data_IF_356353368861
#
_entry.id   IF_356353368861
#
_cell.length_a   1.000
_cell.length_b   1.000
_cell.length_c   1.000
_cell.angle_alpha   90.00
_cell.angle_beta   90.00
_cell.angle_gamma   90.00
#
_symmetry.space_group_name_H-M   'P 1'
#
loop_
_entity.id
_entity.type
_entity.pdbx_description
1 polymer ?
#
# COMPACT_ATOMS: atom_id res chain seq x y z
N UNK A 1 -34.25 32.74 -27.60
CA UNK A 1 -32.32 32.23 -28.42
C UNK A 1 -31.37 32.81 -27.50
N UNK A 2 -31.18 32.68 -26.17
CA UNK A 2 -30.33 33.66 -25.71
C UNK A 2 -29.66 32.51 -24.24
N UNK A 3 -30.54 30.96 -24.35
CA UNK A 3 -29.92 30.36 -22.95
C UNK A 3 -28.80 29.30 -23.21
N UNK A 4 -28.06 28.99 -24.50
CA UNK A 4 -27.65 28.02 -25.22
C UNK A 4 -26.05 28.76 -24.79
N UNK A 5 -25.43 29.93 -24.24
CA UNK A 5 -24.18 30.35 -24.78
C UNK A 5 -23.99 30.84 -23.06
N UNK A 6 -24.44 30.43 -22.51
CA UNK A 6 -23.42 29.67 -20.86
C UNK A 6 -23.21 28.73 -21.18
N UNK A 7 -22.77 28.08 -21.69
CA UNK A 7 -21.81 26.68 -22.01
C UNK A 7 -20.92 27.76 -22.11
N UNK A 8 -19.77 27.73 -21.03
CA UNK A 8 -19.68 27.74 -20.27
C UNK A 8 -18.54 28.31 -19.17
N UNK A 9 -18.24 29.50 -19.11
CA UNK A 9 -16.70 30.09 -18.76
C UNK A 9 -16.38 30.13 -17.67
N UNK A 10 -16.96 29.28 -16.53
CA UNK A 10 -16.58 28.91 -15.33
C UNK A 10 -15.90 27.45 -15.90
N UNK A 11 -16.52 26.60 -16.52
CA UNK A 11 -15.71 25.40 -16.86
C UNK A 11 -14.39 25.69 -17.60
N UNK A 12 -14.69 26.39 -18.71
CA UNK A 12 -13.21 27.33 -19.04
C UNK A 12 -11.72 27.72 -18.14
N UNK A 13 -12.19 28.34 -17.43
CA UNK A 13 -11.34 28.86 -16.37
C UNK A 13 -11.31 27.74 -15.61
N UNK A 14 -12.14 27.16 -14.92
CA UNK A 14 -11.61 25.49 -14.27
C UNK A 14 -10.48 24.54 -15.16
N UNK A 15 -10.57 24.10 -16.59
CA UNK A 15 -9.81 23.63 -16.99
C UNK A 15 -8.55 24.37 -17.43
N UNK A 16 -8.14 25.44 -17.32
CA UNK A 16 -7.32 26.67 -17.56
C UNK A 16 -6.47 26.42 -16.11
N UNK A 17 -7.64 26.94 -15.17
CA UNK A 17 -6.56 26.62 -13.66
C UNK A 17 -5.93 25.32 -13.62
N UNK A 18 -6.65 24.36 -13.55
CA UNK A 18 -6.00 22.97 -13.68
C UNK A 18 -5.21 22.55 -14.39
N UNK A 19 -4.84 23.14 -15.66
CA UNK A 19 -3.73 23.24 -16.69
C UNK A 19 -2.43 23.74 -16.13
N UNK A 20 -2.71 24.73 -15.66
CA UNK A 20 -1.55 25.40 -15.04
C UNK A 20 -1.08 25.11 -13.17
N UNK A 21 -2.09 24.49 -13.01
CA UNK A 21 -1.32 23.55 -11.71
C UNK A 21 -1.16 21.95 -12.32
N UNK A 22 -1.29 21.39 -13.47
CA UNK A 22 -0.74 20.35 -13.63
C UNK A 22 0.49 20.71 -14.27
N UNK A 23 0.74 21.55 -15.08
CA UNK A 23 2.04 22.05 -15.22
C UNK A 23 2.87 22.36 -13.79
N UNK A 24 2.31 22.82 -13.06
CA UNK A 24 3.42 23.39 -11.84
C UNK A 24 3.66 21.91 -11.42
N UNK A 25 2.83 20.64 -11.43
CA UNK A 25 2.63 19.35 -10.98
C UNK A 25 3.96 18.76 -11.35
N UNK A 26 4.06 18.61 -12.91
CA UNK A 26 5.24 18.17 -14.05
C UNK A 26 6.73 18.79 -13.55
N UNK A 27 6.61 20.50 -13.21
CA UNK A 27 7.92 20.96 -12.78
C UNK A 27 8.64 20.47 -11.22
N UNK A 28 7.21 20.16 -10.57
CA UNK A 28 7.66 20.09 -9.30
C UNK A 28 8.52 18.52 -8.96
N UNK A 29 7.54 17.61 -9.85
CA UNK A 29 8.20 16.07 -9.94
C UNK A 29 9.42 16.08 -10.58
N UNK A 30 9.61 17.15 -11.68
CA UNK A 30 10.66 16.83 -12.34
C UNK A 30 12.05 17.25 -11.28
N UNK A 31 11.55 18.39 -10.60
CA UNK A 31 13.09 18.82 -10.02
C UNK A 31 13.24 18.01 -8.45
N UNK A 32 11.87 17.59 -7.30
CA UNK A 32 11.65 16.69 -6.48
C UNK A 32 10.57 16.32 -6.54
N UNK A 33 11.01 14.49 -6.45
CA UNK A 33 9.84 13.42 -6.28
C UNK A 33 9.29 13.74 -4.95
N UNK A 34 9.95 14.39 -4.17
CA UNK A 34 9.10 14.64 -2.86
C UNK A 34 8.08 15.77 -2.91
N UNK A 35 8.54 17.06 -3.49
CA UNK A 35 7.79 17.81 -3.70
C UNK A 35 6.84 17.94 -4.92
N UNK A 36 6.89 17.18 -5.40
CA UNK A 36 5.53 16.66 -6.71
C UNK A 36 4.55 15.65 -6.09
N UNK A 37 4.95 14.46 -5.64
CA UNK A 37 3.60 14.03 -4.40
C UNK A 37 3.38 14.56 -3.49
N UNK A 38 4.37 16.02 -2.83
CA UNK A 38 3.38 16.35 -1.66
C UNK A 38 2.50 17.45 -2.43
N UNK A 39 2.88 17.99 -3.70
CA UNK A 39 2.47 19.34 -4.09
C UNK A 39 0.55 18.21 -4.69
N UNK A 40 1.12 17.19 -5.35
CA UNK A 40 -0.38 16.60 -6.15
C UNK A 40 -1.45 16.20 -4.81
N UNK A 41 -0.56 15.43 -3.93
CA UNK A 41 -1.73 15.50 -2.47
C UNK A 41 -2.73 16.99 -2.07
N UNK A 42 -1.51 17.90 -2.20
CA UNK A 42 -2.44 18.94 -1.31
C UNK A 42 -4.03 19.56 -2.46
N UNK A 43 -3.14 19.48 -4.06
CA UNK A 43 -3.91 19.76 -4.76
C UNK A 43 -5.16 18.86 -4.93
N UNK A 44 -5.17 17.69 -5.30
CA UNK A 44 -5.94 16.51 -4.57
C UNK A 44 -7.06 17.51 -3.44
N UNK A 45 -6.38 17.52 -2.18
CA UNK A 45 -7.08 17.83 -0.87
C UNK A 45 -7.87 18.86 -0.70
N UNK A 46 -7.53 19.60 -1.61
CA UNK A 46 -7.90 21.74 -2.16
C UNK A 46 -9.24 21.09 -3.18
N UNK A 47 -8.90 19.76 -3.66
CA UNK A 47 -10.46 19.27 -4.41
C UNK A 47 -10.33 19.79 -6.16
N UNK A 48 -9.05 20.25 -6.89
CA UNK A 48 -8.94 20.31 -7.95
C UNK A 48 -9.08 19.22 -8.69
N UNK A 49 -9.17 18.46 -8.36
CA UNK A 49 -8.72 17.00 -9.26
C UNK A 49 -10.80 16.46 -9.35
N UNK A 50 -11.66 18.08 -9.62
CA UNK A 50 -13.08 17.21 -10.13
C UNK A 50 -13.69 16.63 -10.66
N UNK A 51 -13.19 16.46 -11.58
CA UNK A 51 -12.99 15.80 -13.16
C UNK A 51 -12.02 14.66 -13.02
N UNK A 52 -12.63 13.17 -13.65
CA UNK A 52 -11.63 12.18 -13.38
C UNK A 52 -10.19 12.15 -14.03
N UNK A 53 -10.07 12.80 -15.44
CA UNK A 53 -8.90 13.43 -16.05
C UNK A 53 -7.68 14.14 -15.25
N UNK A 54 -8.48 14.91 -14.73
CA UNK A 54 -7.68 15.95 -13.80
C UNK A 54 -7.31 15.55 -12.32
N UNK A 55 -8.46 14.61 -12.02
CA UNK A 55 -7.79 13.74 -10.61
C UNK A 55 -6.86 12.90 -11.30
N UNK A 56 -6.51 12.41 -12.21
CA UNK A 56 -5.87 10.78 -12.54
C UNK A 56 -4.31 11.42 -13.27
N UNK A 57 -4.31 13.05 -13.20
CA UNK A 57 -3.01 13.28 -13.56
C UNK A 57 -2.35 13.64 -12.11
N UNK A 58 -2.86 14.30 -11.31
CA UNK A 58 -2.46 14.33 -10.07
C UNK A 58 -2.43 12.56 -9.49
N UNK A 59 -3.06 12.16 -9.41
CA UNK A 59 -3.17 10.51 -9.01
C UNK A 59 -1.97 10.06 -9.47
N UNK A 60 -1.43 9.43 -10.76
CA UNK A 60 -0.62 8.91 -11.33
C UNK A 60 0.31 10.39 -11.23
N UNK A 61 0.48 11.65 -10.68
CA UNK A 61 1.82 12.19 -10.70
C UNK A 61 2.38 11.93 -9.16
N UNK A 62 1.24 12.08 -8.38
CA UNK A 62 2.02 11.19 -7.12
C UNK A 62 2.50 9.69 -6.91
N UNK A 63 1.81 8.86 -7.37
CA UNK A 63 2.06 7.49 -7.98
C UNK A 63 3.62 7.39 -8.22
N UNK A 64 3.89 8.19 -9.33
CA UNK A 64 4.94 8.06 -10.20
C UNK A 64 6.30 8.61 -8.83
N UNK A 65 5.94 9.44 -8.90
CA UNK A 65 6.69 10.44 -7.70
C UNK A 65 6.78 9.42 -6.26
N UNK A 66 6.06 8.43 -5.41
CA UNK A 66 6.53 7.77 -4.70
C UNK A 66 7.00 6.21 -4.97
N UNK A 67 7.14 6.34 -6.05
CA UNK A 67 7.71 5.19 -7.30
C UNK A 67 9.15 5.38 -7.32
N UNK A 68 9.16 6.94 -7.59
CA UNK A 68 10.84 7.43 -7.40
C UNK A 68 11.57 7.56 -6.06
N UNK A 69 10.21 7.63 -5.13
CA UNK A 69 11.19 7.85 -3.58
C UNK A 69 11.62 6.29 -3.24
N UNK A 70 10.18 5.61 -3.48
CA UNK A 70 11.13 4.07 -3.32
C UNK A 70 12.54 3.40 -4.21
N UNK A 71 12.74 4.23 -5.00
CA UNK A 71 13.74 3.06 -5.87
C UNK A 71 15.05 4.17 -5.76
N UNK A 72 14.72 5.23 -4.66
CA UNK A 72 15.87 5.62 -4.47
C UNK A 72 16.81 5.21 -3.06
N UNK A 73 16.45 3.85 -2.98
CA UNK A 73 16.67 3.12 -1.22
C UNK A 73 18.36 3.24 -1.63
N UNK A 74 18.69 2.95 -0.49
CA UNK A 74 20.05 2.46 -0.45
C UNK A 74 19.93 0.59 -0.61
N UNK A 75 20.89 0.26 -1.86
CA UNK A 75 20.95 -1.35 -1.68
C UNK A 75 22.54 -1.50 -1.72
N UNK A 76 23.29 -0.86 -0.96
CA UNK A 76 25.05 -0.99 -0.87
C UNK A 76 25.12 -1.54 0.69
N UNK A 77 24.25 -1.82 1.40
CA UNK A 77 24.67 -1.70 2.89
C UNK A 77 24.61 -3.45 3.22
N UNK A 78 24.61 -4.24 2.17
CA UNK A 78 24.53 -6.01 2.23
C UNK A 78 23.88 -6.26 3.82
N UNK A 79 22.51 -5.70 4.46
CA UNK A 79 22.12 -5.99 5.60
C UNK A 79 21.12 -7.17 5.47
N UNK A 80 21.43 -7.95 6.34
CA UNK A 80 20.58 -9.30 6.31
C UNK A 80 19.20 -9.27 6.25
N UNK A 81 18.71 -7.98 7.08
CA UNK A 81 17.61 -7.43 7.17
C UNK A 81 16.64 -7.24 5.42
N UNK A 82 17.52 -6.45 4.62
CA UNK A 82 17.18 -6.49 3.40
C UNK A 82 16.27 -7.30 2.47
N UNK A 83 15.03 -7.73 2.22
CA UNK A 83 14.35 -8.92 1.94
C UNK A 83 14.74 -8.75 0.58
N UNK A 84 14.62 -7.13 -0.22
CA UNK A 84 14.61 -6.83 -1.94
C UNK A 84 15.82 -6.81 -1.83
N UNK A 85 17.13 -6.66 -1.43
CA UNK A 85 18.26 -6.91 -1.64
C UNK A 85 19.06 -8.50 -1.72
N UNK A 86 18.44 -9.04 -0.17
CA UNK A 86 19.21 -10.16 -0.22
C UNK A 86 18.15 -11.68 -1.05
N UNK A 87 16.49 -11.20 -1.12
CA UNK A 87 15.95 -12.10 -2.08
C UNK A 87 15.20 -12.26 -3.21
N UNK A 88 15.08 -11.00 -3.19
CA UNK A 88 13.71 -10.30 -4.71
C UNK A 88 15.29 -9.92 -5.71
N UNK A 89 16.28 -9.96 -5.18
CA UNK A 89 17.01 -9.60 -6.57
C UNK A 89 18.15 -10.47 -7.21
N UNK A 90 18.45 -11.32 -6.08
CA UNK A 90 18.84 -12.32 -6.57
C UNK A 90 18.35 -13.09 -7.48
N UNK A 91 16.83 -13.37 -7.39
CA UNK A 91 15.98 -13.82 -8.10
C UNK A 91 15.55 -13.55 -9.17
N UNK A 92 15.57 -12.13 -9.67
CA UNK A 92 15.16 -11.23 -10.56
C UNK A 92 16.91 -11.66 -11.63
N UNK A 93 17.70 -11.71 -10.56
CA UNK A 93 19.44 -12.42 -11.72
C UNK A 93 19.25 -13.12 -12.06
N UNK A 94 18.74 -14.59 -11.41
CA UNK A 94 18.62 -16.12 -11.86
C UNK A 94 17.77 -15.87 -13.06
N UNK A 95 16.70 -15.30 -13.24
CA UNK A 95 15.40 -15.10 -13.63
C UNK A 95 15.54 -14.87 -15.25
N UNK A 96 16.85 -13.94 -15.48
CA UNK A 96 17.23 -13.17 -16.46
C UNK A 96 18.13 -14.11 -17.39
N UNK A 97 18.84 -14.83 -16.37
CA UNK A 97 19.83 -15.79 -16.46
C UNK A 97 19.34 -17.18 -17.20
N UNK A 98 18.17 -17.94 -16.84
CA UNK A 98 17.93 -18.41 -16.82
C UNK A 98 16.87 -18.86 -18.18
N UNK A 99 16.91 -20.32 -18.62
CA UNK A 99 16.30 -20.18 -19.77
C UNK A 99 14.40 -20.52 -19.42
N UNK A 100 14.63 -21.17 -18.23
CA UNK A 100 13.16 -21.53 -17.92
C UNK A 100 12.74 -21.27 -16.75
N UNK A 101 11.84 -20.27 -16.47
CA UNK A 101 10.75 -19.50 -15.77
C UNK A 101 10.23 -20.61 -14.42
N UNK A 102 9.95 -21.76 -14.61
CA UNK A 102 9.84 -23.04 -13.57
C UNK A 102 10.69 -23.22 -12.83
N UNK A 103 12.27 -22.73 -13.36
CA UNK A 103 13.60 -23.22 -12.23
C UNK A 103 14.01 -22.47 -11.20
N UNK A 104 12.97 -21.31 -11.24
CA UNK A 104 13.23 -20.52 -9.68
C UNK A 104 12.55 -20.57 -8.57
N UNK A 105 13.26 -20.21 -7.24
CA UNK A 105 12.61 -20.72 -6.07
C UNK A 105 11.29 -20.19 -6.03
N UNK A 106 10.73 -19.36 -6.52
CA UNK A 106 9.60 -18.47 -6.46
C UNK A 106 8.33 -19.98 -6.74
N UNK A 107 8.80 -21.14 -8.20
CA UNK A 107 7.81 -21.93 -8.64
C UNK A 107 7.69 -22.81 -7.58
N UNK A 108 9.13 -23.38 -6.88
CA UNK A 108 8.89 -24.51 -5.89
C UNK A 108 7.90 -23.90 -4.51
N UNK A 109 7.51 -22.69 -3.66
CA UNK A 109 6.49 -22.21 -3.59
C UNK A 109 5.19 -21.83 -4.61
N UNK A 110 4.85 -22.02 -5.52
CA UNK A 110 3.72 -22.17 -6.51
C UNK A 110 3.47 -20.77 -6.31
N UNK A 111 4.46 -19.42 -6.14
CA UNK A 111 4.11 -17.66 -6.10
C UNK A 111 4.61 -17.46 -7.94
N UNK A 112 3.96 -18.20 -8.88
CA UNK A 112 4.80 -17.73 -9.50
C UNK A 112 4.59 -16.19 -10.51
N UNK A 113 3.58 -15.40 -9.98
CA UNK A 113 3.42 -14.11 -10.20
C UNK A 113 4.29 -13.34 -10.71
N UNK A 114 5.26 -13.23 -9.73
CA UNK A 114 6.09 -11.71 -9.74
C UNK A 114 7.52 -12.37 -10.61
N UNK A 115 7.81 -13.69 -10.74
CA UNK A 115 8.62 -13.89 -11.80
C UNK A 115 7.72 -13.94 -13.55
N UNK A 116 6.64 -13.77 -13.81
CA UNK A 116 6.11 -14.11 -14.53
C UNK A 116 6.15 -12.64 -15.50
N UNK A 117 5.90 -11.69 -14.14
CA UNK A 117 5.66 -10.50 -14.22
C UNK A 117 7.08 -9.65 -14.29
N UNK A 118 8.31 -9.89 -14.01
CA UNK A 118 9.38 -9.46 -13.88
C UNK A 118 9.72 -10.02 -15.49
N UNK A 119 9.52 -10.70 -15.81
CA UNK A 119 9.90 -11.53 -17.24
C UNK A 119 9.45 -10.93 -18.69
N UNK A 120 8.15 -10.45 -18.42
CA UNK A 120 7.08 -9.87 -19.83
C UNK A 120 7.57 -8.32 -19.40
N UNK A 121 8.11 -7.66 -17.97
CA UNK A 121 8.79 -6.33 -17.84
C UNK A 121 10.43 -6.09 -18.63
N UNK A 122 11.37 -7.21 -18.20
CA UNK A 122 12.54 -7.22 -19.14
C UNK A 122 12.06 -7.48 -20.38
N UNK A 123 11.44 -8.66 -20.92
CA UNK A 123 11.09 -8.53 -22.57
C UNK A 123 10.79 -7.06 -23.16
N UNK A 124 9.98 -6.51 -22.40
CA UNK A 124 9.37 -5.46 -23.01
C UNK A 124 10.63 -4.10 -23.02
N UNK A 125 11.84 -4.23 -21.89
CA UNK A 125 12.33 -3.31 -21.81
C UNK A 125 13.27 -3.56 -22.74
N UNK A 126 13.67 -4.88 -23.34
CA UNK A 126 14.69 -5.26 -24.10
C UNK A 126 16.37 -5.37 -23.24
N UNK A 127 16.18 -4.55 -21.96
CA UNK A 127 17.30 -5.17 -21.22
C UNK A 127 16.59 -5.33 -19.87
N UNK A 128 18.23 -6.17 -19.12
CA UNK A 128 17.86 -6.29 -18.00
C UNK A 128 18.08 -5.03 -17.14
N UNK A 129 17.03 -4.83 -16.00
CA UNK A 129 16.96 -3.63 -14.83
C UNK A 129 18.14 -3.83 -14.05
N UNK A 130 18.57 -2.67 -13.46
CA UNK A 130 19.26 -2.15 -12.33
C UNK A 130 18.34 -2.16 -11.14
N UNK A 131 18.82 -2.20 -10.00
CA UNK A 131 17.81 -2.61 -8.81
C UNK A 131 17.67 -1.13 -8.58
N UNK A 132 17.46 0.16 -8.96
CA UNK A 132 16.49 0.84 -9.13
C UNK A 132 15.48 1.02 -9.51
N UNK A 133 15.83 0.68 -10.96
CA UNK A 133 14.77 0.37 -12.19
C UNK A 133 13.47 -0.76 -11.49
N UNK A 134 14.00 -1.90 -11.12
CA UNK A 134 13.12 -2.72 -10.79
C UNK A 134 12.50 -2.50 -9.52
N UNK A 135 12.77 -1.81 -8.66
CA UNK A 135 11.93 -1.03 -7.59
C UNK A 135 11.35 0.05 -8.16
N UNK A 136 11.39 1.03 -8.80
CA UNK A 136 10.74 1.85 -9.72
C UNK A 136 9.62 0.97 -10.02
N UNK A 137 9.61 0.31 -11.03
CA UNK A 137 8.67 -0.82 -12.02
C UNK A 137 7.47 -1.46 -10.97
N UNK A 138 8.47 -2.22 -9.58
CA UNK A 138 7.68 -3.04 -9.05
C UNK A 138 6.24 -2.04 -8.01
N UNK A 139 6.81 -1.07 -7.63
CA UNK A 139 6.34 0.40 -6.53
C UNK A 139 5.53 0.83 -7.23
N UNK A 140 5.70 1.49 -8.79
CA UNK A 140 4.85 2.09 -9.43
C UNK A 140 3.41 1.38 -9.89
N UNK A 141 3.63 -0.13 -10.24
CA UNK A 141 2.78 -1.32 -10.57
C UNK A 141 1.59 -1.55 -9.98
N UNK A 142 2.41 -1.85 -8.22
CA UNK A 142 1.58 -2.00 -6.94
C UNK A 142 0.60 -0.52 -6.80
N UNK A 143 0.92 0.59 -6.24
CA UNK A 143 0.10 1.88 -7.25
C UNK A 143 -0.64 2.13 -8.10
N UNK A 144 -0.50 1.85 -9.22
CA UNK A 144 -1.30 1.88 -9.90
C UNK A 144 -2.36 1.09 -9.93
N UNK A 145 -2.18 -0.62 -9.80
CA UNK A 145 -3.07 -1.43 -9.58
C UNK A 145 -4.26 -0.89 -8.60
N UNK A 146 -3.72 -0.59 -7.27
CA UNK A 146 -4.29 0.20 -6.13
C UNK A 146 -5.01 1.28 -6.57
N UNK A 147 -4.58 2.10 -7.12
CA UNK A 147 -5.07 3.46 -7.77
C UNK A 147 -6.32 3.03 -8.58
N UNK A 148 -6.06 2.44 -9.80
CA UNK A 148 -7.34 1.54 -10.54
C UNK A 148 -8.70 1.15 -9.64
N UNK A 149 -8.18 0.38 -8.83
CA UNK A 149 -8.85 0.00 -7.51
C UNK A 149 -9.91 0.86 -7.12
N UNK A 150 -9.36 1.99 -6.76
CA UNK A 150 -9.65 3.15 -5.67
C UNK A 150 -10.54 3.59 -6.87
N UNK A 151 -10.57 3.99 -7.58
CA UNK A 151 -11.41 5.13 -8.92
C UNK A 151 -12.07 4.09 -9.56
N UNK A 152 -11.97 2.77 -10.01
CA UNK A 152 -12.68 1.78 -10.09
C UNK A 152 -14.53 0.87 -9.35
N UNK A 153 -14.02 0.79 -8.24
CA UNK A 153 -13.77 0.32 -7.22
C UNK A 153 -14.61 0.81 -5.69
N UNK A 154 -13.63 1.97 -5.31
CA UNK A 154 -13.61 2.09 -3.85
C UNK A 154 -14.67 3.48 -3.89
N UNK A 155 -14.22 4.70 -5.21
CA UNK A 155 -15.07 5.84 -5.15
C UNK A 155 -16.55 6.00 -5.66
N UNK A 156 -16.88 4.11 -5.57
CA UNK A 156 -18.23 4.01 -6.90
C UNK A 156 -19.48 4.94 -5.54
N UNK A 157 -18.98 4.87 -3.92
CA UNK A 157 -20.18 5.02 -2.95
C UNK A 157 -19.82 6.64 -2.06
N UNK A 158 -18.76 7.24 -3.06
CA UNK A 158 -18.36 8.29 -2.91
C UNK A 158 -18.60 9.51 -3.03
N UNK A 159 -19.22 10.42 -2.40
CA UNK A 159 -19.66 11.85 -3.23
C UNK A 159 -18.73 12.60 -3.81
N UNK A 160 -18.97 12.83 -5.34
CA UNK A 160 -18.47 13.78 -6.35
C UNK A 160 -17.89 14.60 -5.65
N UNK A 161 -17.69 15.41 -4.98
CA UNK A 161 -17.09 16.52 -4.26
C UNK A 161 -16.17 16.14 -3.52
N UNK A 162 -16.18 15.28 -3.30
CA UNK A 162 -15.21 14.39 -1.65
C UNK A 162 -14.22 13.05 -2.67
N UNK A 163 -14.36 13.10 -3.66
CA UNK A 163 -13.82 11.79 -4.64
C UNK A 163 -12.39 12.61 -4.45
N UNK A 164 -11.39 13.40 -4.83
CA UNK A 164 -10.36 13.79 -4.93
C UNK A 164 -9.72 13.68 -3.46
N UNK A 165 -10.30 14.41 -2.08
CA UNK A 165 -10.03 13.96 -0.66
C UNK A 165 -10.08 12.67 -0.15
N UNK A 166 -10.61 11.59 -0.88
CA UNK A 166 -11.01 10.32 -0.36
C UNK A 166 -9.48 9.82 -1.33
N UNK A 167 -8.96 10.28 -2.67
CA UNK A 167 -7.70 9.77 -3.37
C UNK A 167 -6.36 10.07 -2.75
N UNK A 168 -6.33 11.38 -2.40
CA UNK A 168 -5.57 12.28 -1.91
C UNK A 168 -5.35 11.42 -0.28
N UNK A 169 -5.88 11.44 0.52
CA UNK A 169 -5.74 10.60 1.58
C UNK A 169 -5.02 9.07 1.31
N UNK A 170 -6.08 8.04 0.29
CA UNK A 170 -5.83 6.96 0.08
C UNK A 170 -3.98 6.49 -0.23
N UNK A 171 -3.82 7.25 -0.83
CA UNK A 171 -2.51 7.60 -1.98
C UNK A 171 -1.71 8.21 -0.88
N UNK A 172 -1.78 9.26 0.01
CA UNK A 172 -0.94 9.82 0.94
C UNK A 172 -0.58 9.27 2.17
N UNK A 173 -1.25 7.98 2.62
CA UNK A 173 -0.76 7.43 3.08
C UNK A 173 -1.50 5.75 3.31
N UNK A 174 -0.97 5.67 2.12
CA UNK A 174 -0.72 3.95 1.33
C UNK A 174 0.86 3.58 2.18
N UNK A 175 1.06 2.87 2.64
CA UNK A 175 2.50 2.51 3.10
C UNK A 175 3.36 2.17 2.10
N UNK A 176 3.66 2.77 1.15
CA UNK A 176 4.64 2.28 -0.12
C UNK A 176 5.98 2.09 0.19
N UNK A 177 6.88 2.36 0.83
CA UNK A 177 7.89 2.01 1.90
C UNK A 177 8.23 0.24 2.11
N UNK A 178 6.86 -0.03 2.29
CA UNK A 178 6.60 -1.49 2.61
C UNK A 178 7.18 -2.74 1.18
N UNK A 179 7.11 -1.75 0.05
CA UNK A 179 7.13 -2.24 -1.23
C UNK A 179 8.83 -2.72 -0.98
N UNK A 180 9.38 -2.42 -0.45
CA UNK A 180 10.62 -2.47 -0.34
C UNK A 180 11.08 -3.70 0.28
N UNK A 181 10.14 -4.38 1.06
CA UNK A 181 10.76 -5.49 2.18
C UNK A 181 9.38 -6.25 2.17
N UNK A 182 8.37 -6.08 1.23
CA UNK A 182 6.69 -7.38 1.06
C UNK A 182 6.84 -7.26 -0.40
N UNK A 183 7.28 -7.51 -1.06
CA UNK A 183 7.17 -7.75 -2.63
C UNK A 183 6.03 -8.35 -2.98
N UNK A 184 6.00 -9.40 -2.81
CA UNK A 184 5.11 -10.15 -3.55
C UNK A 184 3.84 -10.08 -2.74
N UNK A 185 3.85 -10.01 -1.35
CA UNK A 185 2.93 -9.93 0.02
C UNK A 185 1.44 -8.51 -1.04
N UNK A 186 2.46 -7.48 -0.63
CA UNK A 186 1.98 -6.17 -1.57
C UNK A 186 0.76 -6.51 -2.73
N UNK A 187 1.78 -7.74 -3.36
CA UNK A 187 0.83 -7.72 -5.13
C UNK A 187 -0.23 -8.31 -4.77
N UNK A 188 -0.16 -9.64 -3.94
CA UNK A 188 -1.27 -10.31 -3.05
C UNK A 188 -2.33 -9.35 -2.57
N UNK A 189 -2.24 -9.01 -1.53
CA UNK A 189 -2.81 -8.00 -0.82
C UNK A 189 -3.70 -7.17 -1.76
N UNK A 190 -3.12 -6.25 -2.81
CA UNK A 190 -4.04 -5.43 -3.90
C UNK A 190 -4.98 -6.52 -4.33
N UNK A 191 -4.66 -7.27 -5.41
CA UNK A 191 -5.53 -8.86 -5.44
C UNK A 191 -6.60 -9.21 -4.68
N UNK A 192 -6.05 -9.49 -3.06
CA UNK A 192 -7.24 -9.74 -2.16
C UNK A 192 -7.80 -8.34 -2.08
N UNK A 193 -7.55 -7.29 -2.45
CA UNK A 193 -8.60 -6.01 -1.99
C UNK A 193 -9.80 -6.08 -3.52
N UNK A 194 -9.21 -6.51 -4.27
CA UNK A 194 -10.01 -7.11 -5.64
C UNK A 194 -11.30 -8.13 -5.07
N UNK A 195 -10.73 -9.30 -4.95
CA UNK A 195 -11.41 -10.34 -4.62
C UNK A 195 -12.49 -9.86 -3.59
N UNK A 196 -12.07 -9.36 -2.07
CA UNK A 196 -13.10 -9.07 -1.29
C UNK A 196 -14.09 -8.24 -2.08
N UNK A 197 -13.93 -6.99 -2.74
CA UNK A 197 -14.63 -5.67 -3.16
C UNK A 197 -15.42 -6.36 -4.15
N UNK A 198 -14.99 -7.27 -5.13
CA UNK A 198 -16.04 -8.01 -6.14
C UNK A 198 -16.88 -8.93 -5.42
N UNK A 199 -16.34 -9.83 -4.30
CA UNK A 199 -17.40 -10.73 -3.44
C UNK A 199 -18.63 -9.61 -2.83
N UNK A 200 -18.13 -8.57 -1.89
CA UNK A 200 -19.26 -7.81 -1.85
C UNK A 200 -20.31 -7.17 -2.72
N UNK A 201 -19.97 -6.80 -3.67
CA UNK A 201 -20.68 -6.55 -4.89
C UNK A 201 -21.38 -7.58 -5.58
N UNK A 202 -20.91 -8.90 -5.44
CA UNK A 202 -22.31 -10.40 -5.29
C UNK A 202 -21.54 -10.45 -6.50
N UNK A 203 -20.08 -10.35 -7.15
CA UNK A 203 -19.43 -10.53 -8.23
C UNK A 203 -18.29 -12.06 -8.40
N UNK A 204 -18.74 -13.28 -7.64
CA UNK A 204 -18.35 -14.37 -7.90
C UNK A 204 -16.76 -14.48 -8.76
N UNK A 205 -17.55 -14.08 -9.52
CA UNK A 205 -16.47 -14.84 -11.22
C UNK A 205 -15.24 -13.86 -10.89
N UNK A 206 -15.37 -12.50 -10.71
CA UNK A 206 -14.46 -11.58 -10.98
C UNK A 206 -13.70 -11.59 -9.68
N UNK A 207 -14.35 -11.78 -8.55
CA UNK A 207 -14.01 -12.15 -7.18
C UNK A 207 -12.87 -13.95 -6.84
N UNK A 208 -13.40 -14.71 -7.46
CA UNK A 208 -12.32 -15.75 -7.89
C UNK A 208 -11.24 -15.34 -8.28
N UNK A 209 -11.24 -14.69 -9.52
CA UNK A 209 -10.41 -14.74 -10.49
C UNK A 209 -9.26 -13.67 -9.83
N UNK A 210 -9.53 -13.01 -9.11
CA UNK A 210 -8.49 -11.67 -8.17
C UNK A 210 -8.03 -12.64 -7.01
N UNK A 211 -8.73 -13.76 -6.20
CA UNK A 211 -8.61 -14.56 -5.43
C UNK A 211 -7.50 -15.31 -5.86
N UNK A 212 -7.37 -15.97 -7.25
CA UNK A 212 -6.42 -16.94 -7.88
C UNK A 212 -5.41 -16.19 -8.11
N UNK A 213 -5.51 -14.47 -9.04
CA UNK A 213 -4.08 -13.72 -8.75
C UNK A 213 -3.20 -13.58 -7.50
N UNK A 214 -4.23 -13.44 -6.62
CA UNK A 214 -3.67 -13.24 -5.14
C UNK A 214 -2.75 -14.65 -4.66
N UNK A 215 -3.43 -15.59 -4.83
CA UNK A 215 -2.81 -17.11 -4.48
C UNK A 215 -1.43 -17.40 -5.30
N UNK A 216 -1.33 -17.27 -6.52
CA UNK A 216 -0.20 -17.45 -7.45
C UNK A 216 0.80 -15.98 -7.09
N UNK A 217 0.56 -15.00 -6.74
CA UNK A 217 1.43 -13.86 -6.00
C UNK A 217 1.88 -14.47 -4.47
N UNK A 218 1.54 -14.87 -4.16
CA UNK A 218 1.62 -15.04 -2.35
C UNK A 218 0.96 -16.06 -1.94
N UNK A 219 1.13 -17.45 -1.38
CA UNK A 219 0.25 -18.56 -1.16
C UNK A 219 -0.39 -18.19 0.21
N UNK A 220 0.14 -17.12 0.96
CA UNK A 220 -0.45 -16.86 2.47
C UNK A 220 -1.78 -16.27 1.78
N UNK A 221 -2.41 -16.24 0.67
CA UNK A 221 -3.43 -15.66 0.69
C UNK A 221 -5.00 -16.58 0.86
N UNK A 222 -4.09 -17.86 0.69
CA UNK A 222 -4.86 -18.68 1.04
C UNK A 222 -5.94 -18.42 2.53
N UNK A 223 -5.19 -18.34 3.01
CA UNK A 223 -5.60 -17.49 4.63
C UNK A 223 -6.67 -16.56 4.84
N UNK A 224 -5.46 -15.94 4.41
CA UNK A 224 -5.65 -13.80 4.43
C UNK A 224 -7.42 -13.25 3.70
N UNK A 225 -7.63 -14.38 2.34
CA UNK A 225 -8.65 -14.29 1.73
C UNK A 225 -9.83 -14.35 2.83
N UNK A 226 -10.27 -15.55 3.47
CA UNK A 226 -11.56 -16.15 4.51
C UNK A 226 -11.10 -15.22 5.90
N UNK A 227 -10.12 -14.85 6.34
CA UNK A 227 -9.61 -14.06 7.20
C UNK A 227 -10.54 -12.74 7.12
N UNK A 228 -10.30 -12.00 5.96
CA UNK A 228 -10.23 -10.61 5.34
C UNK A 228 -12.00 -10.80 5.29
N UNK A 229 -12.98 -11.66 5.01
CA UNK A 229 -14.13 -12.21 4.88
C UNK A 229 -15.11 -12.23 6.19
N UNK A 230 -14.09 -13.03 7.70
CA UNK A 230 -14.45 -12.25 8.11
C UNK A 230 -14.76 -12.22 9.03
N UNK A 231 -13.54 -11.15 8.97
CA UNK A 231 -13.59 -9.92 9.79
C UNK A 231 -14.27 -8.65 9.27
N UNK A 232 -14.64 -9.14 7.76
CA UNK A 232 -16.14 -7.85 7.51
C UNK A 232 -17.38 -8.14 8.06
N UNK A 233 -17.40 -9.87 8.37
CA UNK A 233 -18.96 -9.55 9.01
C UNK A 233 -19.36 -8.75 10.18
N UNK A 234 -20.70 -8.33 10.27
CA UNK A 234 -21.28 -7.39 10.92
C UNK A 234 -21.88 -7.82 12.27
N UNK A 235 -22.34 -7.26 13.16
CA UNK A 235 -22.65 -7.94 14.37
C UNK A 235 -21.96 -8.40 15.50
N UNK A 236 -22.18 -7.39 16.98
CA UNK A 236 -21.81 -7.54 18.46
C UNK A 236 -21.66 -9.21 18.78
N UNK A 237 -22.25 -10.05 18.38
CA UNK A 237 -21.93 -11.71 18.34
C UNK A 237 -20.89 -12.28 17.52
N UNK A 238 -20.78 -10.98 16.63
CA UNK A 238 -19.39 -11.71 15.34
C UNK A 238 -18.34 -11.01 16.17
N UNK A 239 -17.97 -9.85 16.78
CA UNK A 239 -17.13 -8.75 17.11
C UNK A 239 -16.92 -9.79 18.27
N UNK A 240 -17.42 -10.35 18.96
CA UNK A 240 -17.35 -10.95 20.11
C UNK A 240 -16.52 -12.09 19.97
N UNK A 241 -16.61 -13.24 18.86
CA UNK A 241 -16.27 -14.42 18.94
C UNK A 241 -14.95 -13.94 18.53
N UNK A 242 -14.71 -13.13 17.44
CA UNK A 242 -13.34 -12.52 16.84
C UNK A 242 -12.55 -12.24 18.00
N UNK A 243 -12.76 -11.53 18.75
CA UNK A 243 -12.00 -11.46 20.22
C UNK A 243 -11.95 -12.47 20.89
N UNK A 244 -12.58 -13.59 21.18
CA UNK A 244 -12.64 -14.68 21.55
C UNK A 244 -11.64 -15.50 20.92
N UNK A 245 -11.74 -15.68 19.23
CA UNK A 245 -10.89 -16.41 18.86
C UNK A 245 -9.32 -15.18 18.77
N UNK A 246 -9.02 -14.09 18.89
CA UNK A 246 -7.98 -13.29 19.11
C UNK A 246 -7.15 -13.85 20.48
N UNK A 247 -7.90 -13.83 21.47
CA UNK A 247 -7.70 -13.96 22.62
C UNK A 247 -7.00 -15.72 22.82
N UNK A 248 -8.04 -16.45 22.20
CA UNK A 248 -7.35 -17.95 22.28
C UNK A 248 -5.88 -18.20 21.71
N UNK A 249 -6.08 -17.76 20.26
CA UNK A 249 -4.82 -17.61 19.26
C UNK A 249 -3.74 -17.50 20.13
N UNK A 250 -3.88 -15.81 20.94
CA UNK A 250 -2.59 -15.22 21.36
C UNK A 250 -2.00 -15.76 22.57
N UNK A 251 -2.92 -16.73 23.36
CA UNK A 251 -2.73 -17.31 24.75
C UNK A 251 -2.03 -19.02 24.30
N UNK A 252 -2.72 -19.40 22.85
CA UNK A 252 -2.10 -20.47 22.98
C UNK A 252 -1.02 -20.67 21.55
N UNK A 253 -0.60 -19.81 20.84
CA UNK A 253 0.34 -19.54 20.16
C UNK A 253 1.80 -20.09 20.52
N UNK A 254 2.35 -19.83 21.73
CA UNK A 254 3.21 -20.00 22.34
C UNK A 254 3.68 -21.51 22.99
N UNK A 255 2.50 -21.63 23.14
CA UNK A 255 2.14 -23.21 23.85
C UNK A 255 2.27 -24.21 22.47
N UNK A 256 1.57 -23.69 21.50
CA UNK A 256 1.22 -24.85 20.22
C UNK A 256 2.51 -24.81 19.45
N UNK A 257 3.44 -23.31 19.30
CA UNK A 257 4.51 -23.75 18.41
C UNK A 257 5.48 -24.13 19.08
N UNK A 258 5.76 -24.30 20.21
CA UNK A 258 6.65 -25.03 21.25
C UNK A 258 6.48 -26.38 21.12
N UNK A 259 5.37 -26.88 21.43
CA UNK A 259 4.84 -28.39 21.11
C UNK A 259 4.55 -28.96 20.10
N UNK A 260 4.94 -28.17 18.70
CA UNK A 260 4.69 -28.66 17.52
C UNK A 260 6.25 -28.94 16.76
N UNK A 261 7.12 -28.00 17.20
CA UNK A 261 8.16 -27.85 17.49
C UNK A 261 9.73 -29.05 18.11
N UNK A 262 8.55 -29.04 18.75
CA UNK A 262 9.65 -31.07 19.92
C UNK A 262 8.81 -32.01 19.29
N UNK A 263 7.82 -32.32 18.36
CA UNK A 263 6.89 -32.77 17.42
C UNK A 263 7.74 -33.06 16.54
N UNK A 264 8.90 -32.31 15.49
CA UNK A 264 9.53 -32.47 14.55
C UNK A 264 8.52 -32.38 13.22
N UNK A 265 6.93 -32.09 13.41
CA UNK A 265 5.93 -31.65 12.94
C UNK A 265 5.85 -30.55 12.22
N UNK A 266 5.87 -30.80 10.86
CA UNK A 266 5.97 -29.70 9.85
C UNK A 266 6.97 -28.33 10.18
N UNK A 267 8.18 -28.95 10.13
CA UNK A 267 9.82 -28.59 10.79
C UNK A 267 9.69 -27.11 9.99
N UNK A 268 9.03 -27.23 8.88
CA UNK A 268 9.68 -25.75 7.92
C UNK A 268 9.00 -25.03 8.26
N UNK A 269 7.70 -24.96 8.68
CA UNK A 269 6.88 -24.22 8.78
C UNK A 269 6.46 -23.75 10.38
N UNK A 270 6.92 -24.49 11.02
CA UNK A 270 7.47 -24.20 12.76
C UNK A 270 8.62 -23.26 12.40
N UNK A 271 9.64 -23.43 11.87
CA UNK A 271 11.27 -23.21 12.18
C UNK A 271 10.72 -21.60 11.88
N UNK A 272 9.92 -21.26 10.71
CA UNK A 272 9.60 -19.97 10.42
C UNK A 272 9.11 -18.77 11.56
N UNK A 273 8.13 -19.77 11.96
CA UNK A 273 7.11 -19.33 13.53
C UNK A 273 8.04 -19.07 14.48
N UNK A 274 9.15 -20.32 14.88
CA UNK A 274 10.14 -20.09 15.70
C UNK A 274 11.31 -19.05 15.52
N UNK A 275 11.60 -18.57 14.38
CA UNK A 275 12.29 -17.95 13.53
C UNK A 275 11.73 -16.31 14.02
N UNK A 276 10.35 -16.14 13.87
CA UNK A 276 9.72 -15.08 14.43
C UNK A 276 9.86 -14.88 15.73
N UNK A 277 9.46 -15.56 16.97
CA UNK A 277 9.52 -15.41 18.39
C UNK A 277 11.20 -15.00 18.55
N UNK A 278 12.10 -14.97 17.78
CA UNK A 278 13.86 -15.15 18.07
C UNK A 278 13.88 -13.59 18.01
N UNK A 279 13.72 -13.49 16.62
CA UNK A 279 14.13 -12.21 16.14
C UNK A 279 13.12 -11.03 15.62
N UNK A 280 11.76 -11.07 15.99
CA UNK A 280 11.00 -10.36 15.12
C UNK A 280 10.91 -8.55 16.21
N UNK A 281 10.89 -7.93 15.26
CA UNK A 281 10.93 -6.32 15.72
C UNK A 281 9.56 -6.08 16.01
N UNK A 282 8.97 -5.66 17.52
CA UNK A 282 7.64 -5.32 17.54
C UNK A 282 7.21 -3.74 17.48
N UNK A 283 8.63 -2.86 17.16
CA UNK A 283 8.46 -1.51 16.86
C UNK A 283 7.70 -1.07 15.72
N UNK A 284 8.23 -2.06 14.61
CA UNK A 284 7.50 -1.62 13.19
C UNK A 284 5.86 -2.21 13.17
N UNK A 285 5.27 -3.34 14.22
CA UNK A 285 3.80 -3.53 14.49
C UNK A 285 2.98 -1.86 15.34
N UNK A 286 4.00 -1.68 15.40
CA UNK A 286 3.17 -0.16 16.98
C UNK A 286 2.97 1.12 15.72
N UNK A 287 3.71 0.75 14.94
CA UNK A 287 3.61 1.82 13.65
C UNK A 287 2.35 1.75 12.63
N UNK A 288 1.15 0.59 12.76
CA UNK A 288 0.56 -0.07 11.72
C UNK A 288 -0.57 0.83 13.04
N UNK A 289 -0.60 1.37 14.39
CA UNK A 289 -1.57 1.73 14.98
C UNK A 289 -1.95 3.72 14.55
N UNK A 290 -0.91 4.56 13.99
CA UNK A 290 -0.95 5.32 13.79
C UNK A 290 -2.10 6.05 12.73
N UNK A 291 -2.81 5.67 11.88
CA UNK A 291 -3.89 5.78 11.95
C UNK A 291 -5.11 4.92 12.01
N UNK A 292 -4.83 3.78 12.20
CA UNK A 292 -5.55 3.15 12.63
C UNK A 292 -6.62 3.24 14.19
N UNK A 293 -6.25 3.84 14.96
CA UNK A 293 -6.29 4.41 16.37
C UNK A 293 -7.52 5.93 16.28
N UNK A 294 -6.99 6.17 15.35
CA UNK A 294 -7.52 7.86 15.17
C UNK A 294 -8.94 7.43 14.31
N UNK A 295 -8.68 6.86 13.53
CA UNK A 295 -10.13 6.33 12.50
C UNK A 295 -10.80 5.49 13.01
N UNK A 296 -10.51 4.88 14.01
CA UNK A 296 -11.49 3.81 14.65
C UNK A 296 -12.48 4.89 15.93
N UNK A 297 -11.91 5.87 16.20
CA UNK A 297 -12.36 6.76 17.05
C UNK A 297 -13.39 7.99 15.96
N UNK A 298 -13.17 7.72 15.33
CA UNK A 298 -13.86 8.67 13.97
C UNK A 298 -15.34 8.18 13.55
N UNK A 299 -14.96 6.49 13.55
CA UNK A 299 -15.55 5.58 12.49
C UNK A 299 -16.85 5.67 13.69
N UNK A 300 -16.76 5.60 14.68
CA UNK A 300 -18.42 5.71 15.86
C UNK A 300 -18.86 6.89 15.23
N UNK A 301 -18.51 8.34 15.45
CA UNK A 301 -19.48 9.74 14.95
C UNK A 301 -19.36 9.40 13.26
N UNK A 302 -18.66 9.38 12.30
CA UNK A 302 -19.04 10.08 10.64
C UNK A 302 -18.68 8.86 9.94
N UNK A 303 -19.09 7.24 10.20
CA UNK A 303 -19.25 6.19 8.99
C UNK A 303 -20.42 6.13 8.67
N UNK A 304 -20.53 6.07 7.35
CA UNK A 304 -21.91 6.15 6.74
C UNK A 304 -22.61 4.79 6.91
N UNK A 305 -23.84 5.05 7.16
CA UNK A 305 -24.38 3.91 7.25
C UNK A 305 -24.96 3.24 6.23
N UNK A 306 -24.65 2.85 5.07
CA UNK A 306 -24.94 2.03 3.76
C UNK A 306 -23.99 0.77 4.17
N UNK A 307 -24.90 -0.56 3.94
CA UNK A 307 -24.98 -2.04 4.44
C UNK A 307 -23.37 -2.30 3.87
N UNK A 308 -22.83 -1.70 2.17
CA UNK A 308 -21.74 -2.41 2.09
C UNK A 308 -20.35 -1.36 2.80
N UNK A 309 -20.30 -0.39 3.32
CA UNK A 309 -19.98 0.88 4.28
C UNK A 309 -19.30 -0.32 5.40
N UNK A 310 -20.53 -0.02 5.78
CA UNK A 310 -20.70 -0.96 7.39
C UNK A 310 -19.65 -2.31 7.25
N UNK A 311 -19.67 -3.21 6.57
CA UNK A 311 -18.78 -3.94 6.26
C UNK A 311 -17.37 -3.22 6.33
N UNK A 312 -17.06 -2.40 5.66
CA UNK A 312 -15.79 -1.80 5.83
C UNK A 312 -15.47 -1.36 7.00
N UNK A 313 -16.44 -0.57 7.74
CA UNK A 313 -16.27 -0.48 9.23
C UNK A 313 -16.26 -1.82 10.26
N UNK A 314 -17.02 -2.92 9.99
CA UNK A 314 -16.90 -4.23 10.61
C UNK A 314 -15.25 -4.48 10.68
N UNK A 315 -14.97 -4.48 9.15
CA UNK A 315 -13.44 -5.01 8.39
C UNK A 315 -12.48 -3.81 9.55
N UNK A 316 -12.72 -2.71 10.22
CA UNK A 316 -11.37 -2.02 10.54
C UNK A 316 -11.72 -2.27 11.89
N UNK A 317 -13.03 -2.32 12.56
CA UNK A 317 -13.08 -2.84 14.21
C UNK A 317 -12.72 -3.97 14.64
N UNK A 318 -13.44 -5.28 13.85
CA UNK A 318 -13.05 -6.68 13.84
C UNK A 318 -11.27 -6.89 13.60
N UNK A 319 -10.92 -6.23 12.48
CA UNK A 319 -9.58 -6.37 12.21
C UNK A 319 -8.23 -5.47 13.10
N UNK A 320 -9.23 -4.51 13.76
CA UNK A 320 -8.24 -3.64 14.84
C UNK A 320 -8.24 -5.09 16.09
N UNK A 321 -9.76 -5.54 17.07
CA UNK A 321 -9.31 -5.96 17.98
C UNK A 321 -8.29 -7.36 17.81
N UNK A 322 -8.42 -7.77 16.16
CA UNK A 322 -7.70 -9.16 16.43
C UNK A 322 -6.11 -8.82 15.74
N UNK A 323 -6.07 -7.76 15.69
CA UNK A 323 -4.29 -6.91 14.86
C UNK A 323 -3.75 -6.79 16.89
N UNK A 324 -5.30 -5.99 17.61
CA UNK A 324 -4.68 -5.72 19.07
C UNK A 324 -3.98 -6.86 19.73
N UNK A 325 -4.67 -8.07 19.79
CA UNK A 325 -4.96 -8.97 20.42
C UNK A 325 -3.88 -10.06 19.81
N UNK A 326 -3.60 -10.19 18.80
CA UNK A 326 -1.73 -10.90 17.74
C UNK A 326 -0.58 -10.06 18.01
N UNK A 327 -1.42 -8.65 18.56
CA UNK A 327 0.23 -7.52 18.94
C UNK A 327 1.66 -8.23 19.93
N UNK A 328 1.33 -9.51 20.57
CA UNK A 328 2.52 -9.87 20.78
C UNK A 328 3.20 -11.05 20.27
N UNK A 329 2.71 -11.12 19.45
CA UNK A 329 3.43 -11.94 18.13
C UNK A 329 3.95 -11.54 17.65
N UNK A 330 5.89 -11.02 17.12
CA UNK A 330 6.07 -10.66 16.16
C UNK A 330 6.07 -11.00 14.88
N UNK A 331 5.76 -9.55 13.96
CA UNK A 331 5.57 -9.49 13.00
C UNK A 331 4.43 -10.09 12.21
N UNK A 332 3.62 -11.07 12.52
CA UNK A 332 2.46 -12.00 12.02
C UNK A 332 0.87 -10.82 12.25
N UNK A 333 1.30 -9.58 12.99
CA UNK A 333 0.17 -8.51 12.68
C UNK A 333 0.53 -8.23 11.19
N UNK A 334 1.58 -7.60 11.68
CA UNK A 334 1.82 -6.97 10.23
C UNK A 334 1.67 -7.40 8.75
N UNK A 335 1.68 -9.03 9.29
CA UNK A 335 1.89 -9.62 7.36
C UNK A 335 0.49 -10.24 8.13
N UNK A 336 -0.57 -10.16 8.66
CA UNK A 336 -2.12 -10.84 8.43
C UNK A 336 -2.98 -9.75 8.26
N UNK A 337 -2.62 -8.61 8.88
CA UNK A 337 -3.36 -7.22 8.65
C UNK A 337 -2.77 -6.18 8.03
N UNK A 338 -1.52 -6.58 7.01
CA UNK A 338 -1.76 -5.86 6.08
C UNK A 338 -2.11 -4.99 5.04
N UNK A 339 -3.30 -5.34 4.60
CA UNK A 339 -4.62 -4.44 3.94
C UNK A 339 -5.22 -3.56 4.84
N UNK A 340 -5.40 -3.98 6.08
CA UNK A 340 -5.69 -2.89 6.81
C UNK A 340 -4.65 -1.95 7.16
N UNK A 341 -3.70 -2.69 7.91
CA UNK A 341 -2.48 -1.17 7.77
C UNK A 341 -1.55 -0.59 7.07
N UNK A 342 -1.19 -1.09 6.36
CA UNK A 342 -0.50 -0.44 4.88
C UNK A 342 -1.26 0.16 3.92
N UNK A 343 -2.03 -0.94 2.92
CA UNK A 343 -2.94 -0.66 2.14
C UNK A 343 -4.23 0.41 1.86
N UNK A 344 -5.03 0.03 2.97
CA UNK A 344 -6.46 0.79 3.45
C UNK A 344 -6.65 1.63 4.35
N UNK A 345 -4.81 2.23 5.33
CA UNK A 345 -5.28 3.19 6.28
C UNK A 345 -5.66 4.73 5.48
N UNK A 346 -5.38 5.42 4.47
CA UNK A 346 -6.31 6.20 4.15
C UNK A 346 -7.78 6.26 3.23
N UNK A 347 -7.86 5.22 2.99
CA UNK A 347 -9.44 5.52 2.19
C UNK A 347 -10.24 4.76 3.81
N UNK A 348 -10.16 3.79 4.97
CA UNK A 348 -10.56 3.93 5.83
C UNK A 348 -10.92 5.16 6.93
N UNK A 349 -9.83 5.99 7.09
CA UNK A 349 -9.41 7.09 7.71
C UNK A 349 -10.45 8.00 6.76
N UNK A 350 -10.19 8.23 5.61
CA UNK A 350 -11.80 8.93 4.76
C UNK A 350 -12.79 8.82 4.94
N UNK A 351 -13.33 7.45 5.08
CA UNK A 351 -14.60 7.12 5.34
C UNK A 351 -14.75 7.11 6.47
N UNK A 352 -13.86 7.19 7.57
CA UNK A 352 -14.02 7.76 9.18
C UNK A 352 -14.42 9.03 9.41
N UNK A 353 -13.91 10.07 8.33
CA UNK A 353 -13.70 11.31 9.14
C UNK A 353 -14.24 12.11 7.97
N UNK A 354 -14.86 11.64 6.60
CA UNK A 354 -15.16 12.88 5.03
C UNK A 354 -16.42 13.66 5.76
N UNK A 355 -17.06 13.88 6.76
CA UNK A 355 -18.09 15.01 7.29
C UNK A 355 -17.29 15.52 7.69
N UNK A 356 -15.85 15.79 8.70
CA UNK A 356 -15.62 16.79 9.23
C UNK A 356 -15.24 18.27 8.63
N UNK A 357 -15.65 18.63 7.47
CA UNK A 357 -16.07 19.99 6.63
C UNK A 357 -14.44 19.84 6.58
N UNK A 358 -13.93 21.46 6.35
CA UNK A 358 -12.69 22.35 5.72
C UNK A 358 -11.78 21.77 6.74
N UNK A 359 -12.24 21.76 8.27
CA UNK A 359 -11.11 21.87 9.15
C UNK A 359 -10.06 20.43 9.11
N UNK A 360 -10.81 19.63 9.04
CA UNK A 360 -10.09 17.96 8.33
C UNK A 360 -8.95 18.05 7.24
N UNK A 361 -9.57 19.41 6.13
CA UNK A 361 -8.81 19.12 5.42
C UNK A 361 -7.60 19.54 5.36
N UNK A 362 -7.36 20.64 6.15
CA UNK A 362 -6.20 21.59 6.79
C UNK A 362 -5.10 20.56 6.96
N UNK A 363 -6.24 20.01 8.24
CA UNK A 363 -5.22 19.18 9.15
C UNK A 363 -4.54 18.02 8.14
N UNK A 364 -4.42 17.51 6.96
CA UNK A 364 -4.37 16.50 6.50
C UNK A 364 -3.27 16.88 5.34
N UNK A 365 -3.44 18.16 4.93
CA UNK A 365 -2.48 19.01 4.00
C UNK A 365 -1.32 19.22 4.65
N UNK A 366 -1.55 19.89 6.35
CA UNK A 366 -0.22 19.86 7.01
C UNK A 366 0.51 18.39 7.63
N UNK A 367 -0.56 17.32 7.64
CA UNK A 367 0.07 15.98 7.45
C UNK A 367 0.95 16.10 6.30
N UNK A 368 0.32 16.06 5.36
CA UNK A 368 0.99 15.84 4.20
C UNK A 368 3.00 16.71 3.77
N UNK A 369 2.25 17.89 4.14
CA UNK A 369 3.50 18.62 4.39
C UNK A 369 4.98 17.91 5.71
N UNK A 370 4.05 17.83 6.47
CA UNK A 370 5.24 17.09 7.67
C UNK A 370 5.67 15.80 7.53
N UNK A 371 4.86 14.91 6.63
CA UNK A 371 4.75 13.50 5.37
C UNK A 371 6.22 13.74 4.63
N UNK A 372 6.42 14.98 4.04
CA UNK A 372 7.32 15.32 2.79
C UNK A 372 8.77 15.55 3.38
N UNK A 373 8.17 16.22 4.64
CA UNK A 373 9.93 16.98 5.21
C UNK A 373 10.52 15.36 6.02
N UNK A 374 9.43 14.42 6.35
CA UNK A 374 9.64 13.21 6.76
C UNK A 374 11.20 12.35 5.82
N UNK A 375 9.96 12.54 4.22
CA UNK A 375 11.13 12.13 3.50
C UNK A 375 12.31 12.44 3.10
N UNK A 376 12.42 13.46 3.12
CA UNK A 376 13.37 14.39 2.80
C UNK A 376 14.60 13.82 3.57
N UNK A 377 14.16 13.96 5.35
CA UNK A 377 15.28 13.86 6.25
C UNK A 377 16.63 12.78 6.43
N UNK A 378 15.27 12.05 5.83
CA UNK A 378 15.90 10.24 6.71
C UNK A 378 15.85 10.02 8.32
N UNK A 379 14.66 10.00 8.58
CA UNK A 379 14.97 8.50 9.68
C UNK A 379 13.21 7.92 9.65
N UNK A 380 13.01 7.35 9.46
CA UNK A 380 11.39 6.46 9.04
C UNK A 380 11.75 5.87 9.72
N UNK A 381 12.64 4.72 9.71
CA UNK A 381 13.00 2.85 10.23
C UNK A 381 14.14 3.12 11.06
N UNK A 382 15.04 4.16 11.50
CA UNK A 382 16.07 3.95 12.16
C UNK A 382 15.77 4.81 13.56
N UNK A 383 15.34 4.61 14.90
CA UNK A 383 16.21 5.53 16.24
C UNK A 383 17.51 5.61 16.06
N UNK A 384 18.63 5.21 15.68
CA UNK A 384 19.56 4.97 15.78
C UNK A 384 20.66 5.51 15.22
N UNK A 385 19.92 6.99 14.24
CA UNK A 385 21.17 7.65 13.36
C UNK A 385 22.38 7.14 12.78
N UNK A 386 22.21 6.12 12.44
CA UNK A 386 23.93 5.50 12.48
C UNK A 386 23.95 5.54 10.35
N UNK A 387 24.65 6.29 10.30
CA UNK A 387 24.99 5.92 8.41
C UNK A 387 25.04 4.20 8.44
N UNK A 388 25.05 3.95 7.27
CA UNK A 388 24.54 2.43 6.79
C UNK A 388 23.18 2.00 6.97
N UNK A 389 21.92 3.00 7.16
CA UNK A 389 20.60 2.34 7.30
C UNK A 389 20.33 1.84 5.87
N UNK A 390 20.08 0.78 5.78
CA UNK A 390 19.54 -0.52 4.38
C UNK A 390 18.28 -0.10 3.82
N UNK A 391 17.61 0.63 4.52
CA UNK A 391 16.13 1.60 4.42
C UNK A 391 16.56 2.93 4.25
N UNK A 392 17.19 3.49 4.11
CA UNK A 392 17.48 4.75 4.00
C UNK A 392 17.58 5.20 2.26
N UNK A 393 16.69 6.06 2.11
CA UNK A 393 16.00 6.98 0.83
C UNK A 393 17.37 7.89 0.27
N UNK A 394 17.21 8.34 -1.12
CA UNK A 394 18.21 9.28 -1.82
C UNK A 394 19.76 9.15 -1.73
N UNK A 395 19.66 7.47 -2.09
CA UNK A 395 21.38 7.02 -2.67
C UNK A 395 21.46 6.66 -3.83
N UNK A 396 20.63 5.98 -4.58
CA UNK A 396 20.84 5.96 -5.75
C UNK A 396 20.54 7.40 -6.76
N UNK A 397 20.01 8.47 -6.12
CA UNK A 397 19.87 9.91 -6.37
C UNK A 397 19.44 10.83 -5.78
N UNK A 398 19.58 11.97 -5.35
CA UNK A 398 19.27 12.75 -4.07
C UNK A 398 17.84 13.12 -4.18
N UNK A 399 17.22 13.76 -3.18
CA UNK A 399 15.89 14.30 -3.34
C UNK A 399 15.71 15.69 -4.20
N UNK A 400 16.26 16.13 -4.51
CA UNK A 400 15.87 17.35 -5.23
C UNK A 400 17.54 17.61 -6.83
N UNK A 401 17.35 17.61 -7.56
CA UNK A 401 18.18 17.59 -9.11
C UNK A 401 18.12 19.12 -9.43
N UNK A 402 19.55 19.32 -9.69
CA UNK A 402 19.97 20.82 -10.20
C UNK A 402 19.13 20.88 -12.19
N UNK A 403 19.10 19.94 -12.13
CA UNK A 403 18.62 19.47 -13.75
C UNK A 403 16.77 18.89 -13.32
N UNK A 404 15.54 19.34 -14.45
CA UNK A 404 14.49 18.59 -15.02
C UNK A 404 14.94 16.78 -14.98
N UNK A 405 13.87 16.08 -14.03
CA UNK A 405 14.00 15.02 -14.36
C UNK A 405 15.77 14.16 -14.49
N UNK A 406 16.21 14.76 -13.27
CA UNK A 406 17.51 13.95 -13.04
C UNK A 406 17.12 12.59 -12.89
N UNK A 407 16.71 11.90 -11.91
CA UNK A 407 16.45 10.20 -11.72
C UNK A 407 16.50 9.92 -13.16
N UNK A 408 16.00 10.32 -13.92
CA UNK A 408 15.74 9.12 -15.18
C UNK A 408 16.58 8.11 -15.26
N UNK A 409 18.23 9.24 -15.78
CA UNK A 409 19.65 9.09 -15.91
C UNK A 409 19.75 7.75 -14.77
N UNK A 410 19.42 7.04 -13.92
CA UNK A 410 19.06 6.42 -13.14
C UNK A 410 17.79 5.18 -13.13
N UNK A 411 17.12 5.37 -13.84
CA UNK A 411 15.69 4.71 -14.07
C UNK A 411 15.17 4.01 -15.29
N UNK A 412 16.35 5.10 -16.27
CA UNK A 412 16.18 4.84 -17.99
C UNK A 412 17.44 4.61 -18.31
#
# INVERSE_FOLDING_TARGET
MYAELRYDIRNIGFYFVSIIFIVVAFFAIGFSPVFGFIYCLIALSLGIGKTLIVRSFYSLGAVFSCAVVAASKNYATYNPSDDFSNNYWPVYQDLVNSKSFFDNVFADNYEYFLGFYLKILTYINGTPFNQAQLMFVICFSVLVLFYIWLEALGLKRVASDKKSLCVAMSIGLFQFLITLQYVRQIFALVFILYAVTFLLEKNKRKALIFFFLACISHTTSIILFPLYILIMKKGKRVTINIAILGGVIAVLFFGIVNFLSALSFGAQFFYKLSYYLQVGDRSNSLAGFKFLIPSLILSKFFFSKNEYLESWKAFQINGAILFSALFFIPELPLRLFGLLIMILPGYLFFLSSYRIGNFFRVIIILYFIFYGYRLIIRDYISLSGTEGDFMGLWYSYPWMGDHLFYYMRSLF
#
